data_IF_577050333329
#
_entry.id   IF_577050333329
#
_cell.length_a   1.000
_cell.length_b   1.000
_cell.length_c   1.000
_cell.angle_alpha   90.00
_cell.angle_beta   90.00
_cell.angle_gamma   90.00
#
_symmetry.space_group_name_H-M   'P 1'
#
loop_
_entity.id
_entity.type
_entity.pdbx_description
1 polymer ?
#
# COMPACT_ATOMS: atom_id res chain seq x y z
N UNK A 1 -2.72 18.64 2.01
CA UNK A 1 -1.50 17.58 1.76
C UNK A 1 -1.79 16.46 1.91
N UNK A 2 -2.21 15.73 1.05
CA UNK A 2 -2.11 14.02 1.07
C UNK A 2 -0.70 13.78 1.27
N UNK A 3 -0.70 12.62 1.93
CA UNK A 3 0.45 11.86 2.10
C UNK A 3 0.56 11.02 0.99
N UNK A 4 1.93 10.99 -0.05
CA UNK A 4 2.04 10.23 -1.11
C UNK A 4 2.07 8.68 -0.60
N UNK A 5 1.32 7.82 -1.29
CA UNK A 5 1.02 6.03 -0.54
C UNK A 5 2.12 5.56 -0.45
N UNK A 6 3.36 6.15 -1.03
CA UNK A 6 4.94 5.46 -1.02
C UNK A 6 5.44 5.41 -0.11
N UNK A 7 4.89 6.50 1.45
CA UNK A 7 5.49 6.84 2.04
C UNK A 7 4.87 6.92 3.66
N UNK A 8 4.90 5.43 4.00
CA UNK A 8 4.33 5.55 5.22
C UNK A 8 5.37 5.91 6.20
N UNK A 9 5.06 6.68 7.17
CA UNK A 9 5.58 6.59 8.49
C UNK A 9 5.85 5.31 9.78
N UNK A 10 6.98 4.93 9.27
CA UNK A 10 7.55 3.18 9.79
C UNK A 10 8.28 3.53 10.72
N UNK A 11 9.57 3.95 10.44
CA UNK A 11 10.55 4.25 11.40
C UNK A 11 10.60 4.19 12.76
N UNK A 12 10.41 3.35 13.12
CA UNK A 12 10.39 2.88 14.67
C UNK A 12 11.18 1.19 15.07
N UNK A 13 11.30 0.62 16.39
CA UNK A 13 12.08 -0.64 16.80
C UNK A 13 11.24 -1.31 16.22
N UNK A 14 9.68 -1.49 16.31
CA UNK A 14 8.98 -2.20 15.73
C UNK A 14 8.11 -2.18 14.72
N UNK A 15 9.11 -2.55 13.21
CA UNK A 15 8.13 -2.46 12.04
C UNK A 15 7.52 -3.57 12.03
N UNK A 16 6.09 -2.55 11.66
CA UNK A 16 4.61 -3.71 11.45
C UNK A 16 4.74 -4.37 9.95
N UNK A 17 5.70 -5.21 9.49
CA UNK A 17 5.60 -5.29 8.11
C UNK A 17 4.51 -5.55 7.75
N UNK A 18 3.78 -6.79 8.52
CA UNK A 18 2.23 -6.58 8.03
C UNK A 18 1.66 -5.75 7.98
N UNK A 19 1.24 -5.03 9.11
CA UNK A 19 0.53 -3.84 8.81
C UNK A 19 0.89 -2.39 7.93
N UNK A 20 1.85 -2.80 7.41
CA UNK A 20 2.54 -1.84 6.77
C UNK A 20 2.24 -2.16 5.09
N UNK A 21 1.97 -3.65 4.80
CA UNK A 21 1.24 -3.76 3.51
C UNK A 21 -0.30 -3.60 3.78
N UNK A 22 -1.14 -3.81 4.91
CA UNK A 22 -2.27 -3.13 5.20
C UNK A 22 -2.68 -1.82 5.07
N UNK A 23 -1.80 -1.06 5.54
CA UNK A 23 -2.02 0.53 5.42
C UNK A 23 -1.97 0.77 3.91
N UNK A 24 -0.75 0.43 3.06
CA UNK A 24 -0.76 0.89 1.88
C UNK A 24 -1.76 0.33 1.06
N UNK A 25 -2.40 -1.21 1.11
CA UNK A 25 -3.38 -1.92 0.29
C UNK A 25 -4.65 -0.50 0.63
N UNK A 26 -4.86 -0.52 1.91
CA UNK A 26 -6.28 0.97 2.58
C UNK A 26 -5.93 1.75 1.87
N UNK A 27 -4.47 2.91 1.38
CA UNK A 27 -4.54 4.11 1.09
C UNK A 27 -4.52 3.80 -0.42
N UNK A 28 -4.19 2.89 -0.95
CA UNK A 28 -4.53 2.78 -2.63
C UNK A 28 -5.90 2.59 -2.63
N UNK A 29 -6.55 1.44 -2.07
CA UNK A 29 -8.22 1.35 -2.32
C UNK A 29 -8.89 2.88 -2.14
N UNK A 30 -8.87 3.70 -1.25
CA UNK A 30 -9.28 4.98 -0.83
C UNK A 30 -9.11 5.89 -1.85
N UNK A 31 -7.65 5.93 -2.86
CA UNK A 31 -7.28 6.64 -3.84
C UNK A 31 -7.82 6.13 -5.04
N UNK A 32 -7.37 4.82 -5.35
CA UNK A 32 -8.76 4.34 -6.50
C UNK A 32 -10.11 5.03 -6.14
N UNK A 33 -10.79 4.40 -5.49
CA UNK A 33 -12.03 4.91 -5.13
C UNK A 33 -12.45 6.80 -5.07
N UNK A 34 -11.43 7.78 -4.87
CA UNK A 34 -11.42 9.31 -4.67
C UNK A 34 -11.21 9.20 -6.39
N UNK A 35 -10.43 8.85 -6.94
CA UNK A 35 -10.10 9.14 -8.39
C UNK A 35 -10.68 8.29 -9.49
N UNK A 36 -11.73 7.45 -8.86
CA UNK A 36 -12.12 6.93 -10.16
C UNK A 36 -11.96 5.90 -11.00
N UNK A 37 -10.81 4.71 -9.79
CA UNK A 37 -9.67 4.33 -10.87
C UNK A 37 -10.08 2.55 -10.69
N UNK A 38 -9.77 1.90 -11.55
CA UNK A 38 -10.38 0.29 -11.45
C UNK A 38 -9.86 -0.31 -11.32
N UNK A 39 -8.40 -0.36 -11.74
CA UNK A 39 -7.13 -0.84 -11.45
C UNK A 39 -5.88 -0.19 -10.86
N UNK A 40 -5.60 -1.03 -9.85
CA UNK A 40 -4.28 -0.37 -9.08
C UNK A 40 -3.45 -2.02 -8.45
N UNK A 41 -2.15 -1.30 -8.74
CA UNK A 41 -1.08 -2.15 -8.11
C UNK A 41 -0.31 -2.12 -6.63
N UNK A 42 -0.32 -2.76 -5.63
CA UNK A 42 0.64 -2.16 -4.77
C UNK A 42 1.90 -3.78 -4.50
N UNK A 43 2.92 -2.70 -3.95
CA UNK A 43 4.21 -3.60 -3.87
C UNK A 43 5.11 -3.40 -2.81
N UNK A 44 5.37 -4.41 -2.03
CA UNK A 44 6.38 -4.08 -0.82
C UNK A 44 7.20 -4.76 -1.09
N UNK A 45 8.48 -4.48 -0.44
CA UNK A 45 10.14 -5.16 -0.49
C UNK A 45 10.09 -5.74 0.94
N UNK A 46 10.51 -6.88 1.08
CA UNK A 46 10.61 -7.85 2.01
C UNK A 46 12.01 -7.64 2.45
N UNK A 47 13.24 -7.98 3.92
CA UNK A 47 14.33 -7.74 3.66
C UNK A 47 14.90 -9.38 3.31
N UNK A 48 16.00 -9.59 3.08
CA UNK A 48 16.66 -10.99 2.64
C UNK A 48 16.16 -11.26 0.56
N UNK A 49 16.17 -9.94 -0.09
CA UNK A 49 15.56 -10.27 -1.59
C UNK A 49 14.35 -10.50 -2.06
N UNK A 50 13.41 -10.32 -1.19
CA UNK A 50 11.63 -10.82 -1.49
C UNK A 50 10.85 -9.57 -1.63
N UNK A 51 10.13 -10.08 -2.26
CA UNK A 51 8.46 -9.08 -2.54
C UNK A 51 7.71 -9.88 -2.73
N UNK A 52 6.71 -8.67 -2.92
CA UNK A 52 5.28 -8.70 -2.45
C UNK A 52 4.29 -7.99 -3.64
N UNK A 53 3.92 -8.36 -4.66
CA UNK A 53 2.69 -7.29 -5.71
C UNK A 53 1.33 -8.15 -5.17
N UNK A 54 0.31 -7.16 -5.02
CA UNK A 54 -1.05 -7.07 -5.00
C UNK A 54 -1.55 -6.14 -6.08
N UNK A 55 -2.29 -6.87 -7.06
CA UNK A 55 -3.02 -6.61 -7.82
C UNK A 55 -4.31 -6.32 -7.09
N UNK A 56 -5.23 -4.94 -7.14
CA UNK A 56 -6.65 -4.97 -6.74
C UNK A 56 -7.45 -4.11 -7.79
N UNK A 57 -8.42 -4.58 -8.05
CA UNK A 57 -9.70 -4.18 -8.91
C UNK A 57 -11.09 -3.87 -7.78
N UNK A 58 -11.47 -2.36 -8.37
CA UNK A 58 -12.48 -1.90 -7.64
C UNK A 58 -13.48 -2.45 -8.62
N UNK A 59 -14.25 -3.17 -8.34
CA UNK A 59 -16.14 -3.49 -8.32
C UNK A 59 -16.42 -2.32 -8.19
N UNK A 60 -17.02 -1.55 -8.14
CA UNK A 60 -17.46 -0.68 -8.14
C UNK A 60 -19.16 -1.25 -8.25
#
# INVERSE_FOLDING_TARGET
>A
MRQPISAPRQYGPAWPIGATGAVLTTRLLHAMRADGICRGIVTLCIGGGQGIALALEASA
#
